data_IF_839367676221
#
_entry.id   IF_839367676221
#
_cell.length_a   1.000
_cell.length_b   1.000
_cell.length_c   1.000
_cell.angle_alpha   90.00
_cell.angle_beta   90.00
_cell.angle_gamma   90.00
#
_symmetry.space_group_name_H-M   'P 1'
#
loop_
_entity.id
_entity.type
_entity.pdbx_description
1 polymer ?
#
# COMPACT_ATOMS: atom_id res chain seq x y z
N UNK A 1 3.17 -14.65 -6.72
CA UNK A 1 3.18 -16.35 -6.25
C UNK A 1 3.13 -17.23 -7.44
N UNK A 2 3.41 -18.60 -6.92
CA UNK A 2 4.30 -19.29 -8.23
C UNK A 2 3.20 -20.90 -7.38
N UNK A 3 2.27 -21.46 -7.75
CA UNK A 3 1.81 -23.02 -7.64
C UNK A 3 2.52 -23.84 -8.40
N UNK A 4 3.37 -24.78 -8.04
CA UNK A 4 3.89 -26.10 -8.46
C UNK A 4 3.13 -27.55 -8.21
N UNK A 5 3.13 -27.99 -9.20
CA UNK A 5 2.72 -29.50 -8.60
C UNK A 5 4.13 -30.83 -9.00
N UNK A 6 4.39 -31.28 -8.41
CA UNK A 6 5.87 -32.06 -8.88
C UNK A 6 5.56 -33.22 -9.05
N UNK A 7 5.57 -33.99 -9.96
CA UNK A 7 4.96 -35.40 -10.34
C UNK A 7 5.34 -36.79 -9.49
N UNK A 8 7.05 -36.68 -9.68
CA UNK A 8 7.85 -37.65 -8.84
C UNK A 8 7.21 -37.57 -7.18
N UNK A 9 6.82 -36.62 -6.73
CA UNK A 9 6.56 -36.75 -5.01
C UNK A 9 4.51 -36.82 -5.14
N UNK A 10 4.26 -36.88 -6.40
CA UNK A 10 2.88 -36.72 -5.91
C UNK A 10 2.74 -35.17 -5.11
N UNK A 11 3.10 -34.45 -4.76
CA UNK A 11 2.47 -32.92 -3.99
C UNK A 11 2.72 -31.72 -4.68
N UNK A 12 1.65 -30.95 -4.28
CA UNK A 12 2.16 -29.55 -4.65
C UNK A 12 2.48 -28.55 -3.78
N UNK A 13 2.91 -27.71 -4.22
CA UNK A 13 4.05 -26.59 -3.26
C UNK A 13 3.27 -25.19 -3.70
N UNK A 14 3.05 -24.46 -2.86
CA UNK A 14 2.95 -22.67 -3.32
C UNK A 14 4.01 -22.08 -2.59
N UNK A 15 4.91 -21.25 -3.69
CA UNK A 15 5.73 -20.13 -3.27
C UNK A 15 4.94 -18.70 -2.74
N UNK A 16 4.74 -18.03 -1.91
CA UNK A 16 4.37 -16.60 -2.16
C UNK A 16 5.13 -16.08 -3.01
N UNK A 17 6.14 -15.46 -2.54
CA UNK A 17 7.38 -14.41 -2.79
C UNK A 17 6.58 -13.86 -1.86
N UNK A 18 7.14 -12.17 -1.90
CA UNK A 18 6.66 -11.17 -1.43
C UNK A 18 4.73 -11.11 -1.57
N UNK A 19 4.34 -10.67 -0.55
CA UNK A 19 3.00 -10.68 -0.65
C UNK A 19 1.84 -9.93 0.49
N UNK A 20 0.90 -9.30 -0.19
CA UNK A 20 -0.10 -9.00 0.72
C UNK A 20 -1.19 -10.05 -0.03
N UNK A 21 -2.01 -10.85 1.30
CA UNK A 21 -3.26 -11.42 0.88
C UNK A 21 -4.14 -10.32 0.89
N UNK A 22 -5.40 -10.87 0.13
CA UNK A 22 -6.56 -10.27 0.40
C UNK A 22 -7.52 -11.17 -0.10
N UNK A 23 -8.39 -11.30 0.52
CA UNK A 23 -9.67 -12.25 -0.09
C UNK A 23 -9.73 -13.06 -1.10
N UNK A 24 -9.60 -11.69 -2.41
CA UNK A 24 -9.80 -12.71 -3.43
C UNK A 24 -9.00 -13.33 -3.87
N UNK A 25 -7.68 -13.30 -3.33
CA UNK A 25 -7.04 -14.79 -3.75
C UNK A 25 -7.62 -15.77 -3.82
N UNK A 26 -8.07 -16.12 -2.56
CA UNK A 26 -9.37 -17.21 -2.47
C UNK A 26 -10.46 -17.70 -2.61
N UNK A 27 -10.39 -16.62 -3.56
CA UNK A 27 -12.33 -16.90 -4.54
C UNK A 27 -11.96 -17.03 -6.01
N UNK A 28 -13.12 -17.75 -6.63
CA UNK A 28 -12.84 -17.75 -7.84
C UNK A 28 -12.98 -16.44 -8.80
N UNK A 29 -12.11 -16.25 -9.78
CA UNK A 29 -12.00 -17.49 -10.79
C UNK A 29 -10.20 -18.10 -10.19
N UNK A 30 -9.75 -17.24 -8.56
CA UNK A 30 -8.20 -18.03 -7.90
C UNK A 30 -8.57 -19.53 -8.17
N UNK A 31 -7.20 -20.28 -8.88
CA UNK A 31 -6.92 -21.75 -8.97
C UNK A 31 -6.51 -22.02 -7.28
N UNK A 32 -6.34 -21.42 -6.39
CA UNK A 32 -6.42 -21.68 -5.31
C UNK A 32 -7.81 -21.92 -4.48
N UNK A 33 -8.50 -22.12 -5.48
CA UNK A 33 -9.88 -22.13 -4.57
C UNK A 33 -10.42 -23.90 -5.01
N UNK A 34 -9.69 -24.43 -5.63
CA UNK A 34 -9.62 -26.26 -5.96
C UNK A 34 -8.76 -26.68 -4.95
N UNK A 35 -8.15 -25.96 -3.73
CA UNK A 35 -7.52 -26.64 -2.87
C UNK A 35 -8.23 -25.86 -1.32
N UNK A 36 -9.25 -25.37 -1.22
CA UNK A 36 -10.32 -25.06 -0.30
C UNK A 36 -10.81 -26.22 0.00
N UNK A 37 -10.94 -26.90 1.36
CA UNK A 37 -12.15 -27.80 1.74
C UNK A 37 -13.29 -27.05 1.90
N UNK A 38 -14.20 -27.39 1.48
CA UNK A 38 -15.80 -26.95 0.78
C UNK A 38 -16.76 -27.93 2.43
N UNK A 39 -16.95 -27.76 3.25
CA UNK A 39 -17.43 -28.05 4.17
C UNK A 39 -18.86 -29.16 4.16
N UNK A 40 -19.31 -28.68 2.78
CA UNK A 40 -20.47 -29.39 1.58
C UNK A 40 -20.21 -30.77 1.14
N UNK A 41 -19.00 -31.08 0.64
CA UNK A 41 -18.50 -31.99 -0.15
C UNK A 41 -18.25 -32.73 0.61
N UNK A 42 -18.70 -34.21 0.03
CA UNK A 42 -17.88 -35.81 0.46
C UNK A 42 -16.64 -35.80 -0.26
N UNK A 43 -16.33 -35.50 -1.42
CA UNK A 43 -14.47 -35.44 -1.92
C UNK A 43 -14.17 -34.99 -1.53
N UNK A 44 -12.68 -35.71 -1.11
CA UNK A 44 -11.56 -35.61 -0.85
C UNK A 44 -10.86 -34.90 -1.37
N UNK A 45 -10.66 -33.53 -1.46
CA UNK A 45 -9.75 -32.11 -1.99
C UNK A 45 -8.57 -32.01 -2.37
N UNK A 46 -7.75 -31.55 -3.19
CA UNK A 46 -6.13 -31.86 -3.12
C UNK A 46 -5.98 -31.07 -1.96
N UNK A 47 -4.62 -31.31 -0.96
CA UNK A 47 -4.13 -30.46 -0.51
C UNK A 47 -3.01 -29.34 -0.61
N UNK A 48 -2.33 -28.58 -0.09
CA UNK A 48 -1.11 -27.72 -0.50
C UNK A 48 -0.33 -28.93 0.22
N UNK A 49 0.74 -29.22 -0.01
CA UNK A 49 2.00 -30.11 0.81
C UNK A 49 2.75 -28.88 1.50
N UNK A 50 3.46 -27.95 0.87
CA UNK A 50 4.14 -26.80 1.32
C UNK A 50 3.41 -25.09 0.76
N UNK A 51 3.47 -24.34 1.89
CA UNK A 51 3.47 -22.69 1.50
C UNK A 51 4.69 -22.39 1.65
N UNK A 52 5.59 -22.05 0.69
CA UNK A 52 6.98 -21.13 1.03
C UNK A 52 6.16 -19.45 1.27
N UNK A 53 6.35 -19.11 3.04
CA UNK A 53 5.47 -18.06 2.65
C UNK A 53 6.63 -16.70 3.40
N UNK A 54 5.98 -15.65 3.25
CA UNK A 54 6.53 -14.66 2.43
C UNK A 54 5.83 -13.95 4.85
N UNK A 55 6.80 -13.96 5.55
CA UNK A 55 6.74 -13.80 6.53
C UNK A 55 7.51 -12.64 7.27
N UNK A 56 7.40 -11.49 6.65
CA UNK A 56 8.05 -10.13 6.95
C UNK A 56 7.05 -9.96 8.09
N UNK A 57 5.78 -10.17 8.18
CA UNK A 57 5.50 -9.26 9.40
C UNK A 57 4.53 -10.34 10.08
N UNK A 58 5.15 -11.49 10.47
CA UNK A 58 4.45 -12.74 10.93
C UNK A 58 4.99 -12.53 12.39
N UNK A 59 4.53 -11.62 13.13
CA UNK A 59 4.50 -11.36 14.51
C UNK A 59 2.99 -10.72 14.95
N UNK A 60 2.23 -10.77 16.62
CA UNK A 60 1.11 -10.29 16.32
C UNK A 60 1.15 -8.81 16.82
N UNK A 61 2.40 -8.52 17.05
CA UNK A 61 2.61 -6.48 17.30
C UNK A 61 1.97 -6.20 15.94
N UNK A 62 2.58 -6.79 14.79
CA UNK A 62 2.00 -6.32 13.33
C UNK A 62 1.01 -6.63 12.44
N UNK A 63 -0.05 -6.02 13.15
CA UNK A 63 -1.82 -6.08 12.76
C UNK A 63 -2.29 -4.31 12.53
N UNK A 64 -2.04 -4.36 11.08
CA UNK A 64 -1.93 -3.02 10.36
C UNK A 64 -3.28 -2.96 9.89
N UNK A 65 -4.33 -1.86 9.59
CA UNK A 65 -5.48 -1.69 8.98
C UNK A 65 -5.31 -2.78 6.84
N UNK A 66 -6.58 -2.91 7.19
CA UNK A 66 -6.15 -3.13 5.29
C UNK A 66 -6.03 -1.81 4.48
N UNK A 67 -5.43 -2.39 3.48
CA UNK A 67 -5.74 -0.81 2.03
C UNK A 67 -6.36 -0.31 2.10
N UNK A 68 -7.47 -0.49 1.85
CA UNK A 68 -8.77 -0.36 1.55
C UNK A 68 -9.22 0.55 2.70
N UNK A 69 -8.85 0.64 3.92
CA UNK A 69 -9.22 1.08 5.11
C UNK A 69 -8.40 2.49 5.34
N UNK A 70 -7.15 1.84 4.94
CA UNK A 70 -6.00 3.40 4.81
C UNK A 70 -6.03 3.97 3.57
N UNK A 71 -6.29 3.67 2.75
CA UNK A 71 -6.51 4.84 1.29
C UNK A 71 -8.06 5.29 1.65
N UNK A 72 -8.91 5.00 2.52
CA UNK A 72 -10.00 5.57 2.98
C UNK A 72 -9.65 6.44 3.91
N UNK A 73 -9.03 6.31 4.80
CA UNK A 73 -8.77 7.39 5.48
C UNK A 73 -7.66 8.63 5.24
N UNK A 74 -6.86 8.45 4.15
CA UNK A 74 -5.85 8.89 3.64
C UNK A 74 -6.81 10.16 2.79
N UNK A 75 -8.11 9.27 1.99
CA UNK A 75 -8.60 9.91 1.31
C UNK A 75 -9.66 11.12 2.32
N UNK A 76 -10.30 10.76 3.33
CA UNK A 76 -10.85 12.25 4.12
C UNK A 76 -9.96 12.79 4.69
N UNK A 77 -8.65 12.78 5.06
CA UNK A 77 -8.03 13.96 5.08
C UNK A 77 -8.09 14.29 4.13
N UNK A 78 -7.26 13.85 2.75
CA UNK A 78 -6.96 14.76 1.20
C UNK A 78 -8.28 15.68 1.00
N UNK A 79 -9.59 15.08 1.34
CA UNK A 79 -10.74 15.93 0.66
C UNK A 79 -10.94 17.05 1.50
N UNK A 80 -10.38 16.91 3.00
CA UNK A 80 -10.96 17.78 3.66
C UNK A 80 -9.81 19.04 3.67
N UNK A 81 -8.42 18.74 3.34
CA UNK A 81 -7.69 19.68 3.04
C UNK A 81 -8.33 20.42 1.38
N UNK A 82 -8.80 19.39 0.33
CA UNK A 82 -9.17 20.28 -0.60
C UNK A 82 -10.36 21.06 -0.46
N UNK A 83 -11.56 21.02 0.41
CA UNK A 83 -12.18 21.77 0.55
C UNK A 83 -12.17 23.00 1.12
N UNK A 84 -10.98 23.07 1.88
CA UNK A 84 -10.47 24.52 2.91
C UNK A 84 -9.55 25.05 2.00
N UNK A 85 -8.82 24.64 0.84
CA UNK A 85 -7.94 25.19 0.07
C UNK A 85 -7.68 23.78 -1.66
N UNK A 86 -8.30 23.97 -2.28
CA UNK A 86 -8.95 23.75 -3.49
C UNK A 86 -7.63 23.39 -4.42
N UNK A 87 -6.70 24.27 -4.01
CA UNK A 87 -5.10 24.60 -5.37
C UNK A 87 -3.70 23.89 -4.34
N UNK A 88 -4.02 23.46 -2.64
CA UNK A 88 -3.10 22.39 -1.98
C UNK A 88 -2.61 21.63 -3.30
N UNK A 89 -1.31 21.82 -2.96
CA UNK A 89 -0.64 20.09 -3.75
C UNK A 89 -0.35 18.71 -2.78
N UNK A 90 -1.19 18.17 -3.51
CA UNK A 90 -0.86 16.73 -2.79
C UNK A 90 0.46 15.53 -3.43
N UNK A 91 0.98 15.53 -2.28
CA UNK A 91 2.08 14.69 -2.82
C UNK A 91 2.02 13.26 -2.23
N UNK A 92 2.38 11.95 -3.09
CA UNK A 92 2.53 11.02 -2.74
C UNK A 92 4.38 9.89 -2.75
N UNK A 93 4.57 9.79 -1.64
CA UNK A 93 5.74 9.18 -1.35
C UNK A 93 5.56 7.72 -2.42
N UNK A 94 6.66 7.32 -3.35
CA UNK A 94 7.00 6.19 -4.01
C UNK A 94 8.44 5.72 -4.07
N UNK A 95 8.87 4.21 -4.11
CA UNK A 95 10.08 4.13 -4.33
C UNK A 95 10.31 4.26 -5.61
N UNK A 96 10.40 3.16 -6.20
CA UNK A 96 10.34 2.66 -7.73
C UNK A 96 9.16 1.87 -8.78
N UNK A 97 9.05 1.49 -8.06
CA UNK A 97 7.18 0.45 -7.88
C UNK A 97 6.50 0.19 -6.73
N UNK A 98 5.60 0.09 -6.60
CA UNK A 98 4.73 -0.10 -5.68
C UNK A 98 4.09 1.23 -5.17
N UNK A 99 2.77 0.64 -4.38
CA UNK A 99 2.02 1.92 -3.91
C UNK A 99 1.53 2.83 -4.85
N UNK A 100 1.32 2.43 -5.90
CA UNK A 100 0.69 2.69 -7.37
C UNK A 100 -1.23 2.74 -7.12
N UNK A 101 -1.77 1.71 -6.06
CA UNK A 101 -3.01 1.54 -5.76
C UNK A 101 -3.32 2.71 -4.61
N UNK A 102 -2.65 3.13 -3.97
CA UNK A 102 -2.83 3.93 -2.77
C UNK A 102 -2.70 5.28 -3.70
N UNK A 103 -2.14 5.99 -4.68
CA UNK A 103 -2.13 6.89 -5.52
C UNK A 103 -3.56 6.86 -6.20
N UNK A 104 -3.55 5.87 -7.05
CA UNK A 104 -4.65 5.54 -7.48
C UNK A 104 -5.92 6.07 -6.63
N UNK A 105 -6.16 5.42 -5.56
CA UNK A 105 -7.44 5.38 -4.87
C UNK A 105 -7.73 6.93 -4.17
N UNK A 106 -6.56 7.74 -4.27
CA UNK A 106 -6.58 9.15 -4.09
C UNK A 106 -7.07 9.86 -5.55
N UNK A 107 -6.11 9.50 -6.55
CA UNK A 107 -6.70 10.44 -7.88
C UNK A 107 -7.82 9.97 -8.19
N UNK A 108 -8.62 8.89 -8.24
CA UNK A 108 -9.98 8.19 -8.77
C UNK A 108 -11.17 9.11 -7.88
N UNK A 109 -10.60 8.94 -6.95
CA UNK A 109 -12.20 9.05 -6.16
C UNK A 109 -11.85 10.49 -5.90
N UNK A 110 -11.25 11.29 -5.94
CA UNK A 110 -11.00 12.91 -5.64
C UNK A 110 -10.88 13.78 -7.18
N UNK A 111 -10.46 12.83 -8.58
CA UNK A 111 -10.58 13.38 -9.61
C UNK A 111 -9.19 14.38 -9.61
N UNK A 112 -8.30 13.87 -9.15
CA UNK A 112 -6.88 14.54 -9.26
C UNK A 112 -6.10 14.20 -10.56
N UNK A 113 -5.46 15.06 -11.25
CA UNK A 113 -4.41 14.27 -12.43
C UNK A 113 -3.39 14.78 -11.65
N UNK A 114 -2.53 13.44 -11.91
CA UNK A 114 -1.54 13.23 -11.33
C UNK A 114 -0.04 13.54 -12.31
N UNK A 115 1.07 13.93 -12.05
CA UNK A 115 2.25 13.57 -12.33
C UNK A 115 3.37 12.90 -12.17
N UNK A 116 4.07 11.61 -12.48
CA UNK A 116 5.18 11.24 -12.46
C UNK A 116 6.73 11.65 -12.90
N UNK A 117 7.32 11.18 -12.24
CA UNK A 117 8.57 11.23 -12.79
C UNK A 117 9.06 10.29 -13.61
N UNK A 118 9.45 10.62 -14.43
CA UNK A 118 9.81 9.79 -15.95
C UNK A 118 10.15 8.60 -16.07
N UNK A 119 10.69 8.13 -14.92
CA UNK A 119 11.28 6.55 -14.45
C UNK A 119 10.06 6.10 -13.87
N UNK A 120 9.45 6.79 -12.82
CA UNK A 120 8.28 5.62 -12.61
C UNK A 120 7.18 5.92 -13.47
N UNK A 121 7.23 7.28 -14.28
CA UNK A 121 5.79 6.69 -15.13
C UNK A 121 6.27 5.59 -16.33
N UNK A 122 7.77 5.40 -16.83
CA UNK A 122 8.19 4.37 -17.63
C UNK A 122 7.75 3.15 -16.97
N UNK A 123 8.11 2.64 -15.81
CA UNK A 123 7.57 1.63 -14.97
C UNK A 123 5.88 0.77 -15.01
N UNK A 124 5.41 2.48 -14.82
CA UNK A 124 4.41 2.39 -15.04
C UNK A 124 3.10 1.63 -15.87
N UNK A 125 3.91 2.13 -17.08
CA UNK A 125 3.61 2.44 -18.48
C UNK A 125 3.91 0.45 -18.84
N UNK A 126 5.23 0.07 -18.26
CA UNK A 126 5.25 -1.40 -18.74
C UNK A 126 4.73 -2.18 -18.18
N UNK A 127 4.61 -1.88 -16.49
CA UNK A 127 3.24 -2.89 -15.79
C UNK A 127 2.06 -2.70 -15.88
N UNK A 128 1.87 -1.79 -17.09
CA UNK A 128 0.19 -1.69 -17.45
C UNK A 128 0.22 -2.60 -18.92
N UNK A 129 1.41 -2.53 -19.39
CA UNK A 129 1.62 -3.05 -20.88
C UNK A 129 1.80 -4.64 -20.57
N UNK A 130 2.01 -4.67 -19.20
CA UNK A 130 2.12 -6.55 -18.43
C UNK A 130 1.13 -6.85 -18.08
N UNK A 131 -0.05 -6.22 -18.59
CA UNK A 131 -1.31 -6.58 -18.03
C UNK A 131 -1.61 -5.97 -15.99
N UNK A 132 -1.42 -5.31 -15.47
CA UNK A 132 -1.08 -4.71 -14.05
C UNK A 132 -2.34 -3.55 -14.54
N UNK A 133 -3.36 -4.15 -13.68
CA UNK A 133 -4.98 -3.29 -14.09
C UNK A 133 -4.86 -1.78 -13.35
N UNK A 134 -4.26 -2.06 -12.37
CA UNK A 134 -3.85 -0.81 -11.17
C UNK A 134 -3.46 0.50 -11.78
N UNK A 135 -2.08 -0.42 -12.59
CA UNK A 135 -1.42 0.64 -13.64
C UNK A 135 -2.12 1.05 -14.54
N UNK A 136 -2.81 0.46 -15.31
CA UNK A 136 -3.68 1.19 -16.71
C UNK A 136 -4.80 1.66 -16.14
N UNK A 137 -5.55 1.85 -14.96
CA UNK A 137 -6.39 2.51 -14.46
C UNK A 137 -5.44 4.20 -13.82
N UNK A 138 -4.52 4.05 -13.07
CA UNK A 138 -3.58 4.95 -12.87
C UNK A 138 -3.51 5.79 -13.94
N UNK A 139 -3.04 5.18 -14.97
CA UNK A 139 -2.30 6.01 -16.33
C UNK A 139 -3.39 6.97 -16.77
N UNK A 140 -4.60 6.72 -16.47
CA UNK A 140 -5.48 7.07 -16.80
C UNK A 140 -5.84 8.93 -16.50
N UNK A 141 -5.29 8.87 -15.40
CA UNK A 141 -5.45 10.22 -14.52
C UNK A 141 -3.76 10.64 -14.78
N UNK A 142 -3.23 10.40 -15.57
CA UNK A 142 -1.62 10.62 -15.60
C UNK A 142 -1.87 12.07 -16.39
N UNK A 143 -0.62 13.03 -16.31
CA UNK A 143 -0.32 14.14 -17.06
C UNK A 143 0.62 14.26 -17.74
N UNK A 144 1.26 15.09 -18.88
CA UNK A 144 2.54 14.99 -19.35
C UNK A 144 3.20 15.75 -18.49
N UNK A 145 2.73 17.23 -17.88
CA UNK A 145 3.34 18.16 -17.10
C UNK A 145 2.77 18.33 -15.69
N UNK A 146 3.83 18.64 -14.79
CA UNK A 146 3.78 19.12 -13.11
C UNK A 146 2.75 20.04 -12.98
N UNK A 147 2.75 21.15 -13.99
CA UNK A 147 1.85 22.47 -13.79
C UNK A 147 0.60 21.68 -14.20
N UNK A 148 0.09 20.74 -14.85
CA UNK A 148 -0.94 20.17 -15.26
C UNK A 148 -1.59 19.31 -13.99
N UNK A 149 -0.81 19.02 -12.62
CA UNK A 149 -1.37 17.92 -12.10
C UNK A 149 -1.61 18.49 -10.40
N UNK A 150 -2.63 18.20 -9.96
CA UNK A 150 -2.87 18.17 -8.58
C UNK A 150 -2.77 17.31 -7.33
N UNK A 151 -1.74 16.13 -7.99
CA UNK A 151 -1.12 15.21 -7.26
C UNK A 151 -0.17 14.70 -7.72
N UNK A 152 1.37 14.93 -7.15
CA UNK A 152 2.85 14.56 -7.45
C UNK A 152 3.08 13.25 -6.88
N UNK A 153 4.17 12.13 -7.68
CA UNK A 153 4.61 11.28 -7.13
C UNK A 153 5.76 12.17 -7.35
N UNK A 154 6.89 11.75 -6.19
CA UNK A 154 8.04 11.87 -5.35
C UNK A 154 8.79 11.05 -5.04
N UNK A 155 9.88 10.65 -4.66
CA UNK A 155 11.02 9.50 -4.17
C UNK A 155 10.93 9.60 -2.98
N UNK A 156 10.38 8.29 -2.30
CA UNK A 156 10.15 8.33 -0.39
C UNK A 156 10.89 9.36 0.19
N UNK A 157 12.27 9.32 -0.02
CA UNK A 157 13.12 10.30 0.29
C UNK A 157 12.75 11.36 0.30
N UNK A 158 12.51 12.10 -0.35
CA UNK A 158 12.06 13.81 -0.70
C UNK A 158 10.64 14.50 0.75
N UNK A 159 9.81 12.70 0.72
CA UNK A 159 8.76 13.16 1.53
C UNK A 159 9.04 13.17 3.16
N UNK A 160 9.92 14.64 3.80
CA UNK A 160 10.10 15.03 4.76
C UNK A 160 10.19 16.72 4.65
N UNK A 161 10.20 17.51 5.71
CA UNK A 161 10.13 19.10 5.98
C UNK A 161 11.02 19.17 5.29
N UNK A 162 12.42 19.07 5.13
CA UNK A 162 13.51 19.76 4.03
C UNK A 162 13.15 19.53 2.54
N UNK A 163 12.85 18.22 2.44
CA UNK A 163 12.80 18.13 0.81
C UNK A 163 11.56 18.34 0.55
N UNK A 164 10.49 18.89 1.09
CA UNK A 164 9.29 19.23 0.93
C UNK A 164 9.05 20.74 0.70
N UNK A 165 10.22 21.31 1.78
CA UNK A 165 10.21 23.07 1.09
C UNK A 165 11.38 23.24 -0.22
N UNK A 166 12.15 22.42 -0.34
CA UNK A 166 13.14 22.24 -1.29
C UNK A 166 12.29 21.90 -2.51
N UNK A 167 11.64 21.01 -2.57
CA UNK A 167 10.43 21.20 -3.97
C UNK A 167 9.69 21.89 -4.35
N UNK A 168 8.93 22.42 -2.99
CA UNK A 168 8.09 24.01 -3.17
C UNK A 168 8.86 24.99 -3.50
N UNK A 169 10.01 25.13 -3.44
CA UNK A 169 11.14 26.43 -3.66
C UNK A 169 11.34 26.04 -5.07
N UNK A 170 11.83 24.85 -5.65
CA UNK A 170 11.75 24.23 -7.00
C UNK A 170 10.49 24.33 -8.23
N UNK A 171 9.37 24.11 -7.63
CA UNK A 171 8.10 24.43 -8.24
C UNK A 171 8.11 26.04 -8.36
N UNK A 172 8.38 26.92 -8.07
CA UNK A 172 8.27 28.64 -7.57
C UNK A 172 7.05 28.66 -7.44
N UNK A 173 6.74 30.38 -7.67
CA UNK A 173 5.78 30.80 -7.38
C UNK A 173 4.90 30.24 -8.37
N UNK A 174 3.43 30.03 -8.83
CA UNK A 174 2.23 29.43 -9.44
C UNK A 174 2.79 29.62 -10.81
N UNK A 175 2.81 29.24 -11.69
CA UNK A 175 2.11 28.80 -12.88
C UNK A 175 1.07 29.07 -13.40
N UNK A 176 0.37 29.79 -14.38
CA UNK A 176 -0.87 29.82 -14.38
C UNK A 176 -1.87 28.87 -14.64
N UNK A 177 -2.46 28.04 -13.72
CA UNK A 177 -3.96 27.31 -14.41
C UNK A 177 -4.07 27.40 -12.68
N UNK A 178 -5.40 27.74 -12.73
CA UNK A 178 -6.64 27.77 -11.60
C UNK A 178 -7.51 26.51 -12.33
N UNK A 179 -7.73 25.54 -11.62
CA UNK A 179 -8.95 24.80 -12.67
C UNK A 179 -9.79 25.20 -12.28
N UNK A 180 -10.18 26.22 -11.64
CA UNK A 180 -11.71 26.24 -10.70
C UNK A 180 -12.01 27.87 -10.99
N UNK A 181 -10.89 28.58 -11.56
CA UNK A 181 -11.32 30.06 -12.42
C UNK A 181 -12.25 31.15 -11.00
N UNK A 182 -11.64 30.71 -9.82
CA UNK A 182 -12.72 31.52 -8.91
C UNK A 182 -11.96 32.09 -7.31
N UNK A 183 -11.01 32.84 -7.72
CA UNK A 183 -9.92 33.75 -6.82
C UNK A 183 -9.47 34.58 -6.90
N UNK A 184 -9.69 35.50 -6.24
CA UNK A 184 -9.01 37.15 -6.10
C UNK A 184 -7.84 37.57 -5.68
N UNK A 185 -7.88 36.45 -4.74
CA UNK A 185 -6.59 37.02 -3.18
C UNK A 185 -5.64 35.65 -3.19
N UNK A 186 -4.60 36.18 -2.84
CA UNK A 186 -3.37 34.94 -3.58
C UNK A 186 -2.54 35.05 -1.84
N UNK A 187 -2.51 33.90 -1.54
CA UNK A 187 -1.24 33.45 -0.85
C UNK A 187 -0.27 33.14 -1.56
N UNK A 188 1.35 33.45 -0.92
CA UNK A 188 2.08 33.31 -1.86
C UNK A 188 2.91 32.58 -2.19
N UNK A 189 2.87 31.42 -1.34
CA UNK A 189 3.22 29.62 -1.72
C UNK A 189 2.20 28.48 -1.66
N UNK A 190 2.60 27.92 -2.43
CA UNK A 190 1.33 26.40 -2.57
C UNK A 190 1.50 25.54 -0.58
N UNK A 191 0.50 25.79 -0.47
CA UNK A 191 0.50 24.82 0.88
C UNK A 191 0.72 23.19 0.13
N UNK A 192 1.33 22.03 1.01
CA UNK A 192 1.73 20.76 0.35
C UNK A 192 0.88 19.79 1.63
N UNK A 193 0.23 18.98 0.91
CA UNK A 193 -0.11 17.75 1.85
C UNK A 193 0.90 16.61 1.30
N UNK A 194 1.41 16.04 1.71
CA UNK A 194 2.22 14.58 2.04
C UNK A 194 2.06 13.75 2.18
N UNK A 195 1.86 12.53 1.83
CA UNK A 195 1.66 11.15 2.20
C UNK A 195 2.88 10.35 1.81
N UNK A 196 2.77 9.74 2.87
CA UNK A 196 4.38 8.74 3.36
C UNK A 196 3.47 7.11 3.58
N UNK A 197 3.18 6.41 1.83
CA UNK A 197 2.50 5.36 2.41
C UNK A 197 3.71 3.88 2.55
N UNK A 198 3.80 3.77 3.86
CA UNK A 198 4.67 3.02 4.64
C UNK A 198 4.23 1.95 5.35
N UNK A 199 4.50 0.62 5.61
CA UNK A 199 4.35 -0.21 6.39
C UNK A 199 4.03 0.11 7.39
N UNK A 200 4.62 -0.73 8.23
CA UNK A 200 4.28 -0.59 10.07
C UNK A 200 5.45 -0.14 10.33
N UNK A 201 4.89 1.96 11.25
CA UNK A 201 5.47 2.49 11.41
C UNK A 201 5.72 2.41 13.02
N UNK A 202 6.79 2.46 13.59
CA UNK A 202 7.28 2.47 15.26
C UNK A 202 6.96 3.87 15.90
N UNK A 203 6.56 4.95 15.27
CA UNK A 203 6.85 6.27 15.58
C UNK A 203 5.76 6.66 16.83
N UNK A 204 6.32 6.48 17.82
CA UNK A 204 5.48 7.11 18.86
C UNK A 204 5.70 8.16 18.96
N UNK A 205 4.94 8.99 18.43
CA UNK A 205 5.07 10.75 19.06
C UNK A 205 5.45 10.63 20.34
N UNK A 206 6.82 10.99 20.98
CA UNK A 206 6.83 11.27 22.32
C UNK A 206 6.61 12.37 22.90
N UNK A 207 5.16 11.93 23.42
CA UNK A 207 4.73 12.56 24.36
C UNK A 207 3.32 12.08 25.18
N UNK A 208 2.47 11.05 24.44
CA UNK A 208 1.31 10.50 25.34
C UNK A 208 1.84 8.85 25.40
N UNK A 209 1.82 8.04 26.40
CA UNK A 209 1.17 7.12 27.11
C UNK A 209 0.05 6.69 26.36
N UNK A 210 -0.12 6.55 25.29
CA UNK A 210 -1.69 5.70 24.73
C UNK A 210 -1.30 4.86 23.67
N UNK A 211 -1.81 3.82 24.05
CA UNK A 211 -1.72 2.69 23.05
C UNK A 211 -1.00 1.75 22.03
N UNK A 212 -0.31 0.64 21.98
CA UNK A 212 1.00 0.45 21.18
C UNK A 212 -0.04 -0.11 19.52
N UNK A 213 -1.31 0.34 19.77
CA UNK A 213 -2.14 -0.02 18.10
C UNK A 213 -1.91 1.25 17.36
N UNK A 214 -2.06 1.21 15.92
CA UNK A 214 -1.89 2.65 15.21
C UNK A 214 -3.78 3.01 15.16
N UNK A 215 -3.79 4.34 14.44
CA UNK A 215 -5.38 4.87 14.76
C UNK A 215 -6.25 4.18 13.89
N UNK A 216 -7.29 3.76 14.46
CA UNK A 216 -8.16 2.97 13.23
C UNK A 216 -8.15 2.59 11.90
N UNK A 217 -7.44 3.75 11.12
CA UNK A 217 -7.49 4.42 9.63
C UNK A 217 -6.05 4.11 9.26
N UNK A 218 -5.45 3.58 10.12
CA UNK A 218 -3.93 3.65 10.05
C UNK A 218 -3.28 5.39 9.60
N UNK A 219 -3.87 6.33 9.95
CA UNK A 219 -3.45 7.73 9.05
C UNK A 219 -2.99 8.34 10.47
N UNK A 220 -1.48 8.85 10.58
CA UNK A 220 -1.00 9.57 11.27
C UNK A 220 -0.07 10.71 10.66
N UNK A 221 -0.28 11.97 11.15
CA UNK A 221 0.21 13.07 11.25
C UNK A 221 1.63 13.26 11.63
N UNK A 222 2.55 12.74 11.01
CA UNK A 222 4.01 12.68 11.20
C UNK A 222 5.02 13.82 11.11
N UNK A 223 4.52 15.34 10.70
CA UNK A 223 5.34 16.04 10.58
C UNK A 223 4.69 17.63 9.97
N UNK A 224 4.29 18.74 10.24
CA UNK A 224 4.04 19.93 10.12
C UNK A 224 5.22 21.07 10.08
N UNK A 225 5.15 21.87 9.17
CA UNK A 225 5.91 23.16 9.14
C UNK A 225 5.18 24.05 7.99
N UNK A 226 4.68 25.36 8.97
CA UNK A 226 4.06 26.06 7.99
C UNK A 226 3.04 25.36 7.17
N UNK A 227 2.89 25.68 5.81
CA UNK A 227 1.62 24.80 5.52
C UNK A 227 1.65 24.04 4.72
N UNK A 228 3.00 23.07 4.86
CA UNK A 228 3.46 21.86 4.92
C UNK A 228 3.16 21.08 5.86
N UNK A 229 2.03 20.31 5.60
CA UNK A 229 1.33 18.39 6.36
C UNK A 229 1.95 17.42 6.11
N UNK A 230 2.68 16.69 6.53
CA UNK A 230 3.00 14.87 6.37
C UNK A 230 2.48 14.16 6.96
N UNK A 231 1.89 13.41 6.43
CA UNK A 231 0.81 11.95 6.86
C UNK A 231 2.05 10.55 6.68
N UNK A 232 1.78 9.95 7.41
CA UNK A 232 2.28 8.45 7.57
C UNK A 232 0.82 7.85 7.20
N UNK A 233 0.91 6.68 6.44
CA UNK A 233 -0.52 6.23 6.39
C UNK A 233 0.26 4.63 6.38
N UNK A 234 -0.21 3.83 7.02
CA UNK A 234 -0.01 2.61 7.40
C UNK A 234 -0.29 1.49 6.30
N UNK A 235 0.18 1.78 5.08
CA UNK A 235 -0.28 1.41 3.75
C UNK A 235 0.91 -0.01 3.72
N UNK A 236 1.21 -0.80 4.02
CA UNK A 236 1.51 -2.51 3.64
C UNK A 236 1.34 -2.90 2.16
N UNK A 237 2.59 -3.31 1.77
CA UNK A 237 2.30 -4.53 0.59
C UNK A 237 2.69 -6.27 1.10
N UNK A 238 2.91 -5.99 2.15
CA UNK A 238 3.12 -7.19 3.04
C UNK A 238 1.77 -7.48 3.55
N UNK A 239 1.71 -8.74 3.83
CA UNK A 239 0.34 -9.20 4.60
C UNK A 239 0.60 -9.03 5.91
N UNK A 240 -0.43 -8.54 6.71
CA UNK A 240 -0.48 -8.46 8.41
C UNK A 240 -0.56 -9.65 9.02
N UNK A 241 -0.10 -9.55 10.09
CA UNK A 241 -0.99 -10.98 10.81
C UNK A 241 -1.60 -12.01 10.94
N UNK A 242 -2.61 -10.72 10.96
CA UNK A 242 -4.06 -11.61 10.83
C UNK A 242 -4.31 -12.12 9.80
N UNK A 243 -3.72 -11.15 8.29
CA UNK A 243 -3.98 -11.90 7.06
C UNK A 243 -3.33 -12.81 6.77
N UNK A 244 -2.16 -12.82 7.13
CA UNK A 244 -1.56 -14.39 6.99
C UNK A 244 -1.59 -15.64 7.87
N UNK A 245 -2.41 -15.08 9.37
CA UNK A 245 -3.11 -16.37 9.83
C UNK A 245 -4.42 -16.66 8.79
N UNK A 246 -5.35 -16.01 8.32
CA UNK A 246 -6.02 -16.19 7.51
C UNK A 246 -5.91 -17.13 6.44
N UNK A 247 -4.72 -16.32 5.59
CA UNK A 247 -4.49 -17.39 4.75
C UNK A 247 -4.16 -18.77 4.81
N UNK A 248 -2.96 -18.99 5.56
CA UNK A 248 -2.56 -20.44 6.00
C UNK A 248 -3.99 -21.05 6.86
N UNK A 249 -4.60 -20.61 7.60
CA UNK A 249 -5.79 -21.38 7.81
C UNK A 249 -6.98 -21.68 6.87
N UNK A 250 -6.93 -21.08 5.79
CA UNK A 250 -8.14 -21.31 4.95
C UNK A 250 -7.46 -22.21 3.72
N UNK A 251 -6.10 -22.08 3.62
CA UNK A 251 -5.61 -22.75 2.82
C UNK A 251 -5.32 -24.30 3.43
N UNK A 252 -4.59 -24.28 4.40
CA UNK A 252 -4.38 -25.44 5.30
C UNK A 252 -3.25 -26.12 5.14
N UNK A 253 -2.50 -25.95 4.29
CA UNK A 253 -1.29 -26.77 3.84
C UNK A 253 -0.51 -27.63 4.72
N UNK A 254 -0.29 -28.80 4.22
CA UNK A 254 0.41 -29.67 5.15
C UNK A 254 1.45 -29.42 5.99
N UNK A 255 2.38 -28.27 5.29
CA UNK A 255 3.61 -27.51 6.26
C UNK A 255 3.81 -26.37 5.73
N UNK A 256 4.42 -25.24 6.31
CA UNK A 256 5.02 -23.82 5.96
C UNK A 256 5.83 -23.96 6.18
N UNK A 257 6.88 -23.26 5.26
CA UNK A 257 8.24 -23.08 5.07
C UNK A 257 8.43 -21.42 4.95
N UNK A 258 8.63 -20.20 6.31
CA UNK A 258 9.00 -19.33 6.00
C UNK A 258 10.07 -19.12 4.92
N UNK A 259 10.15 -17.83 4.31
CA UNK A 259 10.76 -17.49 3.35
C UNK A 259 11.84 -15.67 4.25
N UNK A 260 10.99 -15.24 4.52
CA UNK A 260 12.19 -13.80 5.16
C UNK A 260 12.48 -14.47 6.59
N UNK A 261 13.68 -14.49 7.05
CA UNK A 261 14.41 -14.54 8.10
C UNK A 261 14.72 -13.23 8.78
N UNK A 262 13.96 -13.28 10.32
CA UNK A 262 14.30 -12.48 11.57
C UNK A 262 14.92 -13.21 12.20
N UNK A 263 15.41 -11.96 13.63
CA UNK A 263 16.71 -12.28 14.40
C UNK A 263 15.97 -13.58 15.31
N UNK A 264 14.05 -14.09 15.13
CA UNK A 264 13.41 -15.13 15.92
C UNK A 264 13.36 -16.00 14.68
N UNK A 265 13.57 -16.81 14.30
CA UNK A 265 13.36 -17.62 12.56
C UNK A 265 12.49 -19.17 13.62
N UNK A 266 12.88 -18.96 14.93
CA UNK A 266 12.27 -20.28 15.76
C UNK A 266 11.16 -19.87 16.07
N UNK A 267 10.88 -18.90 17.12
CA UNK A 267 9.35 -18.37 17.03
C UNK A 267 8.01 -18.12 15.70
N UNK A 268 8.98 -17.53 15.06
CA UNK A 268 8.13 -17.38 13.48
C UNK A 268 7.23 -18.81 13.44
N UNK A 269 7.91 -20.10 13.17
CA UNK A 269 7.96 -21.23 12.65
C UNK A 269 6.57 -22.21 14.28
N UNK A 270 7.10 -21.63 15.02
CA UNK A 270 6.12 -22.27 16.19
C UNK A 270 4.79 -21.72 16.26
N UNK A 271 5.05 -19.76 15.65
CA UNK A 271 3.90 -19.35 15.84
C UNK A 271 2.84 -19.66 14.59
N UNK A 272 3.16 -20.25 12.99
CA UNK A 272 2.84 -20.59 12.13
C UNK A 272 2.26 -21.98 12.19
N UNK A 273 3.09 -22.98 12.68
CA UNK A 273 2.75 -24.61 12.95
C UNK A 273 1.70 -24.42 14.07
N UNK A 274 1.40 -23.16 14.82
CA UNK A 274 0.02 -23.43 15.53
C UNK A 274 -1.29 -23.14 15.06
N UNK A 275 -0.81 -22.69 13.89
CA UNK A 275 -2.60 -22.21 13.34
C UNK A 275 -2.48 -23.60 11.95
N UNK A 276 -1.84 -24.49 11.96
CA UNK A 276 -2.39 -25.50 11.57
C UNK A 276 -2.24 -26.45 12.48
N UNK A 277 -2.61 -26.42 14.21
CA UNK A 277 -3.43 -27.57 14.79
C UNK A 277 -4.88 -26.66 14.82
#
# INVERSE_FOLDING_TARGET
MFLFYVPSKQKTYLHTGDFRYTPSMLTHPSILTNYLSDDSSSKKLPRIHSIFLDTTYCSSQYDFPTQLDVIHGALEVTRDYLIKDPTILVVCGMYSIGKERFTLGLASKLNLKVWLPNNQNRLIKLAAQGGCTICKELLQYVVGSSHKAQLHVLPMQQLNVTGLVEYQKKLGNRLPTDPFHSSSTLSKLRSILGWRPTGWSHRQSSNTQTSMKPPRNGIVLEQKKGDIHIYGASYSEHSSFLELKQFITRLHPVQVQPTVFGKSITMTKDTVNSWLK
#
